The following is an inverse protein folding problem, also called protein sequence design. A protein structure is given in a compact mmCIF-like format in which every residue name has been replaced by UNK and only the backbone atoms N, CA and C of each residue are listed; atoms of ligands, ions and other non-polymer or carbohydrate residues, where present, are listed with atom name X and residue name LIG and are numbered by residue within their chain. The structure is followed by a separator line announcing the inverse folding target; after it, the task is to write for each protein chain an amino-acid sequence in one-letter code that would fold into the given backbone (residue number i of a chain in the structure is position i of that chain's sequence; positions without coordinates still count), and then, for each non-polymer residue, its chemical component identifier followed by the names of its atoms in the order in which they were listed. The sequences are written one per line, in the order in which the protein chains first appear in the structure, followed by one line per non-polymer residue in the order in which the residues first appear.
data_IF_360819956250
#
_entry.id   IF_360819956250
#
_cell.length_a   1.000
_cell.length_b   1.000
_cell.length_c   1.000
_cell.angle_alpha   90.00
_cell.angle_beta   90.00
_cell.angle_gamma   90.00
#
_symmetry.space_group_name_H-M   'P 1'
#
loop_
_entity.id
_entity.type
_entity.pdbx_description
1 polymer ?
#
# COMPACT_ATOMS: atom_id res chain seq x y z
N UNK A 1 -3.76 -7.88 -14.97
CA UNK A 1 -3.76 -8.68 -14.16
C UNK A 1 -2.28 -8.95 -14.02
N UNK A 2 -1.60 -8.86 -14.94
CA UNK A 2 -0.18 -8.78 -14.64
C UNK A 2 0.65 -8.29 -13.60
N UNK A 3 0.35 -7.00 -13.14
CA UNK A 3 0.97 -6.24 -12.53
C UNK A 3 0.14 -6.15 -10.92
N UNK A 4 -1.19 -6.75 -11.09
CA UNK A 4 -1.73 -7.12 -9.80
C UNK A 4 -0.64 -8.23 -8.96
N UNK A 5 -1.05 -9.16 -10.10
CA UNK A 5 0.04 -10.41 -9.07
C UNK A 5 1.38 -10.43 -9.37
N UNK A 6 1.95 -9.38 -9.96
CA UNK A 6 3.34 -8.94 -9.43
C UNK A 6 3.18 -8.27 -7.98
N UNK A 7 2.32 -7.49 -7.69
CA UNK A 7 2.14 -6.71 -6.53
C UNK A 7 1.69 -7.75 -5.19
N UNK A 8 0.77 -8.98 -5.56
CA UNK A 8 0.37 -9.62 -4.84
C UNK A 8 1.91 -11.05 -4.41
N UNK A 9 2.87 -11.09 -5.56
CA UNK A 9 3.97 -11.96 -4.70
C UNK A 9 4.77 -11.32 -4.16
N UNK A 10 4.94 -10.10 -4.50
CA UNK A 10 6.23 -9.17 -3.71
C UNK A 10 5.40 -9.01 -2.17
N UNK A 11 3.81 -9.01 -2.35
CA UNK A 11 3.76 -8.60 -0.17
C UNK A 11 3.36 -10.18 0.11
N UNK A 12 3.56 -10.82 -0.53
CA UNK A 12 3.91 -12.20 -0.17
C UNK A 12 4.87 -12.74 0.47
N UNK A 13 5.80 -12.25 -0.24
CA UNK A 13 7.06 -12.20 0.38
C UNK A 13 7.54 -11.71 1.17
N UNK A 14 7.32 -10.45 1.40
CA UNK A 14 7.43 -9.34 1.96
C UNK A 14 7.07 -10.02 3.24
N UNK A 15 5.82 -10.67 3.78
CA UNK A 15 4.64 -11.18 4.73
C UNK A 15 5.53 -12.27 5.38
N UNK A 16 6.23 -13.35 4.25
CA UNK A 16 6.91 -14.68 4.42
C UNK A 16 8.27 -14.36 5.35
N UNK A 17 9.07 -12.97 4.96
CA UNK A 17 10.47 -12.67 5.51
C UNK A 17 10.04 -11.68 6.54
N UNK A 18 8.89 -11.03 6.96
CA UNK A 18 8.68 -10.58 8.39
C UNK A 18 8.05 -11.46 9.76
N UNK A 19 7.62 -12.33 8.90
CA UNK A 19 6.96 -13.45 9.94
C UNK A 19 5.17 -13.28 10.00
N UNK A 20 4.66 -11.84 9.51
CA UNK A 20 3.71 -11.48 9.97
C UNK A 20 2.51 -11.02 8.83
N UNK A 21 1.64 -10.93 9.14
CA UNK A 21 0.24 -10.70 8.40
C UNK A 21 0.19 -9.09 8.28
N UNK A 22 1.76 -8.58 7.68
CA UNK A 22 1.25 -6.97 7.84
C UNK A 22 0.29 -6.25 6.68
N UNK A 23 -0.42 -5.35 6.88
CA UNK A 23 -1.79 -4.57 6.05
C UNK A 23 -0.90 -3.99 4.93
N UNK A 24 -1.71 -4.23 4.32
CA UNK A 24 -1.03 -3.42 2.52
C UNK A 24 -1.74 -2.44 2.47
N UNK A 25 -1.47 -1.53 2.26
CA UNK A 25 -1.92 0.10 1.70
C UNK A 25 -0.99 0.40 0.61
N UNK A 26 -2.21 0.64 -0.62
CA UNK A 26 -2.05 1.38 -1.58
C UNK A 26 -2.05 2.83 -1.58
N UNK A 27 -1.37 3.14 -2.30
CA UNK A 27 -1.84 5.25 -2.66
C UNK A 27 -1.31 5.15 -4.64
N UNK A 28 -1.23 6.42 -5.08
CA UNK A 28 -0.76 6.32 -5.85
C UNK A 28 -1.72 6.58 -6.98
N UNK A 29 -2.03 7.64 -8.18
CA UNK A 29 -3.04 7.88 -9.08
C UNK A 29 -3.32 6.21 -9.69
N UNK A 30 -2.85 5.39 -9.70
CA UNK A 30 -2.96 3.90 -10.33
C UNK A 30 -3.75 3.38 -9.05
N UNK A 31 -3.83 3.17 -8.20
CA UNK A 31 -3.84 1.86 -7.15
C UNK A 31 -5.54 1.57 -7.36
N UNK A 32 -6.63 2.44 -7.88
CA UNK A 32 -8.05 1.83 -7.70
C UNK A 32 -7.79 1.44 -8.79
N UNK A 33 -6.63 1.04 -10.02
CA UNK A 33 -6.93 0.33 -11.28
C UNK A 33 -6.72 -0.77 -10.88
N UNK A 34 -5.21 -0.79 -10.27
CA UNK A 34 -4.58 -2.02 -9.26
C UNK A 34 -5.69 -2.79 -7.95
N UNK A 35 -6.09 -1.98 -7.46
CA UNK A 35 -6.48 -2.51 -6.14
C UNK A 35 -7.78 -3.77 -6.54
N UNK A 36 -8.46 -3.62 -7.00
CA UNK A 36 -9.53 -4.71 -7.72
C UNK A 36 -8.98 -5.97 -8.18
N UNK A 37 -7.84 -6.06 -8.86
CA UNK A 37 -7.47 -7.33 -9.44
C UNK A 37 -6.31 -8.08 -8.18
N UNK A 38 -5.89 -6.91 -6.81
CA UNK A 38 -4.98 -7.54 -6.18
C UNK A 38 -6.03 -7.99 -4.92
N UNK A 39 -5.26 -9.39 -4.96
CA UNK A 39 -5.79 -10.14 -3.44
C UNK A 39 -4.90 -9.62 -2.36
N UNK A 40 -3.82 -8.99 -2.14
CA UNK A 40 -3.24 -8.49 -0.81
C UNK A 40 -3.26 -7.15 -0.65
N UNK A 41 -3.72 -5.98 -1.49
CA UNK A 41 -3.90 -4.97 -1.15
C UNK A 41 -5.53 -4.76 -0.48
N UNK A 42 -5.59 -4.04 1.08
CA UNK A 42 -6.41 -4.33 1.91
C UNK A 42 -7.30 -2.68 1.59
N UNK A 43 -6.50 -1.72 1.60
CA UNK A 43 -7.51 -0.66 1.75
C UNK A 43 -6.04 0.70 0.62
N UNK A 44 -6.91 1.36 -0.50
CA UNK A 44 -6.13 2.32 -1.04
C UNK A 44 -6.78 3.68 -0.15
N UNK A 45 -5.44 4.32 0.14
CA UNK A 45 -5.67 5.64 0.43
C UNK A 45 -4.73 7.00 -0.46
N UNK A 46 -5.93 7.86 -0.92
CA UNK A 46 -4.99 8.49 -1.69
C UNK A 46 -4.27 9.59 -1.26
N UNK A 47 -4.62 9.89 -0.24
CA UNK A 47 -4.15 10.91 0.76
C UNK A 47 -3.26 11.01 1.64
N UNK A 48 -2.43 9.23 1.80
CA UNK A 48 -1.54 8.74 2.57
C UNK A 48 0.05 9.55 2.41
N UNK A 49 0.39 10.22 1.38
CA UNK A 49 1.65 10.67 1.29
C UNK A 49 1.19 12.35 1.81
N UNK A 50 0.10 13.51 1.63
CA UNK A 50 -0.88 14.35 2.00
C UNK A 50 -0.56 14.74 3.83
N UNK A 51 -1.09 13.36 3.92
CA UNK A 51 -1.25 12.38 5.45
C UNK A 51 0.05 12.90 6.14
N UNK A 52 0.90 12.21 6.21
CA UNK A 52 2.42 12.21 6.36
C UNK A 52 3.02 13.65 6.24
N UNK A 53 2.92 14.20 5.60
CA UNK A 53 3.65 15.79 5.04
C UNK A 53 2.77 16.45 6.50
N UNK A 54 1.69 16.56 6.53
CA UNK A 54 0.48 17.13 7.72
C UNK A 54 1.40 17.10 9.06
N UNK A 55 1.53 15.45 9.15
CA UNK A 55 1.97 15.04 10.48
C UNK A 55 3.48 15.72 10.44
N UNK A 56 4.37 15.28 9.68
CA UNK A 56 5.68 15.93 9.68
C UNK A 56 6.11 17.49 10.23
N UNK A 57 5.22 18.06 9.61
CA UNK A 57 5.02 19.96 9.83
C UNK A 57 4.12 19.74 11.45
N UNK A 58 3.32 19.08 11.78
CA UNK A 58 2.13 19.52 13.57
C UNK A 58 3.88 19.50 14.42
N UNK A 59 4.98 17.97 14.10
CA UNK A 59 5.61 17.63 14.68
C UNK A 59 6.96 18.87 14.60
N UNK A 60 6.85 19.39 13.88
CA UNK A 60 8.33 20.47 13.79
C UNK A 60 7.75 22.02 14.05
N UNK A 61 6.38 22.16 14.95
CA UNK A 61 6.01 23.67 14.83
C UNK A 61 6.59 24.08 16.16
#
# INVERSE_FOLDING_TARGET
YGFAGQVDGIVGRIREELGADARAVATGGLADLVAPHSTTIERVDPFLTLDGLRMVWELNR
#
